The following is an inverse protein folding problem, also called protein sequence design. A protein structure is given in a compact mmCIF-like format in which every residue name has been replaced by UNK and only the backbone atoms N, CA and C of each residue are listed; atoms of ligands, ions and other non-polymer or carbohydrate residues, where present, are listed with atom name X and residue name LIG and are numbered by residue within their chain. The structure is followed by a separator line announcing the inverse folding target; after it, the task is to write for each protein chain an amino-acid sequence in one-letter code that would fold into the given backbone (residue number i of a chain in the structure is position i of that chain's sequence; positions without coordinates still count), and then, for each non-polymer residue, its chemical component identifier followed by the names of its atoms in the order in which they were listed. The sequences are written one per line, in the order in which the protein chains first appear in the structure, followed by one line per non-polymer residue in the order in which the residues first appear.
data_IF_550528737238
#
_entry.id   IF_550528737238
#
_cell.length_a   1.000
_cell.length_b   1.000
_cell.length_c   1.000
_cell.angle_alpha   90.00
_cell.angle_beta   90.00
_cell.angle_gamma   90.00
#
_symmetry.space_group_name_H-M   'P 1'
#
loop_
_entity.id
_entity.type
_entity.pdbx_description
1 polymer ?
#
# COMPACT_ATOMS: atom_id res chain seq x y z
N UNK A 1 -16.01 -6.09 5.79
CA UNK A 1 -15.06 -6.93 6.11
C UNK A 1 -14.33 -7.02 4.64
N UNK A 2 -12.61 -6.34 4.94
CA UNK A 2 -11.82 -6.08 3.99
C UNK A 2 -11.43 -7.39 3.04
N UNK A 3 -11.60 -7.82 1.98
CA UNK A 3 -11.38 -8.84 1.24
C UNK A 3 -9.77 -8.82 1.25
N UNK A 4 -9.65 -9.97 1.95
CA UNK A 4 -7.93 -10.74 1.45
C UNK A 4 -7.39 -10.17 0.03
N UNK A 5 -6.64 -10.33 -0.93
CA UNK A 5 -6.51 -9.60 -1.69
C UNK A 5 -5.51 -11.49 -2.30
N UNK A 6 -6.23 -11.95 -3.12
CA UNK A 6 -5.01 -13.15 -3.26
C UNK A 6 -5.02 -12.82 -4.40
N UNK A 7 -3.83 -12.86 -5.18
CA UNK A 7 -2.91 -12.82 -6.55
C UNK A 7 -1.87 -13.94 -6.38
N UNK A 8 -1.91 -14.10 -8.06
CA UNK A 8 -0.73 -14.80 -8.80
C UNK A 8 0.61 -13.69 -8.35
N UNK A 9 1.28 -14.85 -8.67
CA UNK A 9 2.74 -13.69 -9.19
C UNK A 9 2.63 -13.16 -9.92
N UNK A 10 2.35 -13.62 -10.83
CA UNK A 10 2.21 -12.32 -12.31
C UNK A 10 1.76 -11.45 -11.89
N UNK A 11 0.16 -11.18 -11.34
CA UNK A 11 -0.38 -10.07 -10.91
C UNK A 11 0.17 -9.04 -9.72
N UNK A 12 0.71 -9.80 -8.57
CA UNK A 12 1.59 -9.03 -7.85
C UNK A 12 2.52 -7.92 -8.34
N UNK A 13 3.28 -8.96 -9.36
CA UNK A 13 4.25 -7.92 -10.28
C UNK A 13 3.90 -6.73 -11.09
N UNK A 14 2.32 -7.11 -11.55
CA UNK A 14 2.07 -6.25 -12.52
C UNK A 14 1.20 -5.06 -11.68
N UNK A 15 1.10 -5.53 -10.36
CA UNK A 15 0.86 -4.38 -9.36
C UNK A 15 1.80 -3.40 -8.52
N UNK A 16 2.78 -4.17 -8.63
CA UNK A 16 3.94 -3.50 -8.26
C UNK A 16 4.57 -2.37 -9.37
N UNK A 17 4.57 -2.58 -10.70
CA UNK A 17 4.96 -2.17 -11.65
C UNK A 17 4.26 -0.50 -11.48
N UNK A 18 2.46 -0.56 -10.91
CA UNK A 18 1.99 -0.12 -11.24
C UNK A 18 2.03 1.12 -10.02
N UNK A 19 2.24 0.37 -8.88
CA UNK A 19 2.69 1.41 -7.57
C UNK A 19 3.72 2.02 -7.59
N UNK A 20 5.05 1.31 -8.47
CA UNK A 20 6.33 2.33 -8.77
C UNK A 20 6.06 3.39 -9.40
N UNK A 21 5.05 3.84 -9.92
CA UNK A 21 4.84 5.35 -10.95
C UNK A 21 4.25 5.82 -9.83
N UNK A 22 3.91 5.71 -9.09
CA UNK A 22 3.36 6.57 -7.37
C UNK A 22 3.95 6.63 -6.39
N UNK A 23 5.00 5.31 -5.76
CA UNK A 23 5.27 5.50 -4.65
C UNK A 23 6.91 5.48 -5.12
N UNK A 24 7.84 5.65 -4.13
CA UNK A 24 9.35 5.62 -4.09
C UNK A 24 9.70 4.66 -4.17
N UNK A 25 9.50 3.52 -3.06
CA UNK A 25 10.07 1.98 -2.94
C UNK A 25 8.74 1.28 -2.83
N UNK A 26 8.48 0.12 -3.87
CA UNK A 26 7.59 -0.62 -3.73
C UNK A 26 8.13 -1.94 -3.59
N UNK A 27 8.04 -2.94 -2.39
CA UNK A 27 8.38 -4.23 -2.71
C UNK A 27 7.29 -5.05 -2.07
N UNK A 28 7.88 -6.51 -1.97
CA UNK A 28 7.15 -7.58 -1.02
C UNK A 28 7.76 -8.42 -0.34
N UNK A 29 7.22 -8.32 0.70
CA UNK A 29 8.02 -9.31 2.30
C UNK A 29 6.77 -10.82 2.00
N UNK A 30 7.74 -11.42 1.83
CA UNK A 30 7.14 -12.61 2.53
C UNK A 30 6.98 -12.91 4.49
N UNK A 31 6.51 -13.89 4.79
CA UNK A 31 6.11 -13.78 6.20
C UNK A 31 7.54 -13.97 7.12
N UNK A 32 8.36 -14.95 6.16
CA UNK A 32 9.96 -15.47 6.32
C UNK A 32 10.82 -14.39 6.63
N UNK A 33 10.52 -13.43 5.87
CA UNK A 33 11.55 -12.20 5.64
C UNK A 33 11.34 -10.89 6.47
N UNK A 34 10.29 -11.24 6.98
CA UNK A 34 10.03 -9.92 8.21
C UNK A 34 10.39 -10.17 9.41
N UNK A 35 11.10 -9.92 9.69
CA UNK A 35 12.17 -10.17 11.17
C UNK A 35 11.13 -9.78 12.36
N UNK A 36 10.50 -8.93 12.54
CA UNK A 36 9.60 -8.97 13.43
C UNK A 36 8.48 -9.78 13.70
N UNK A 37 8.61 -10.92 12.61
CA UNK A 37 7.41 -12.45 13.00
C UNK A 37 8.87 -13.26 13.31
N UNK A 38 9.69 -13.40 12.43
CA UNK A 38 10.87 -14.18 12.72
C UNK A 38 11.29 -14.69 14.18
N UNK A 39 11.33 -13.13 15.02
CA UNK A 39 11.59 -13.00 16.08
C UNK A 39 10.93 -13.36 17.12
N UNK A 40 9.64 -13.40 17.09
CA UNK A 40 8.54 -13.71 17.87
C UNK A 40 8.03 -15.62 17.65
N UNK A 41 8.73 -15.87 16.28
CA UNK A 41 8.79 -17.60 15.85
C UNK A 41 9.85 -18.09 16.28
N UNK A 42 11.08 -17.25 16.94
CA UNK A 42 12.40 -17.83 16.90
C UNK A 42 12.90 -18.81 15.71
N UNK A 43 12.48 -18.14 14.54
CA UNK A 43 13.14 -18.76 13.25
C UNK A 43 13.87 -17.79 12.50
N UNK A 44 14.96 -18.41 11.63
CA UNK A 44 15.74 -17.54 11.11
C UNK A 44 15.11 -16.65 10.12
N UNK A 45 15.79 -15.66 9.70
CA UNK A 45 15.18 -14.16 8.93
C UNK A 45 15.96 -14.97 7.43
N UNK A 46 15.29 -15.50 6.32
CA UNK A 46 16.14 -15.67 5.26
C UNK A 46 16.46 -14.06 4.61
N UNK A 47 17.25 -14.26 3.92
CA UNK A 47 18.00 -13.13 2.67
C UNK A 47 18.25 -11.83 4.06
N UNK A 48 18.46 -10.88 3.09
CA UNK A 48 18.68 -9.32 3.43
C UNK A 48 17.50 -8.94 4.75
N UNK A 49 17.41 -8.83 6.38
CA UNK A 49 16.57 -8.36 7.45
C UNK A 49 15.64 -7.47 6.22
N UNK A 50 14.59 -7.19 6.70
CA UNK A 50 13.87 -6.39 6.11
C UNK A 50 13.89 -5.29 6.65
N UNK A 51 14.40 -4.44 8.00
CA UNK A 51 14.45 -3.48 8.75
C UNK A 51 16.01 -3.08 8.37
N UNK A 52 17.35 -3.93 7.39
CA UNK A 52 18.38 -3.39 7.10
C UNK A 52 18.15 -2.34 5.63
N UNK A 53 17.16 -1.87 4.95
CA UNK A 53 16.69 -1.21 4.35
C UNK A 53 16.60 0.49 4.87
N UNK A 54 15.89 0.37 6.28
CA UNK A 54 16.14 1.25 7.32
C UNK A 54 17.20 1.77 7.57
N UNK A 55 18.36 0.96 7.71
CA UNK A 55 19.70 1.27 8.43
C UNK A 55 19.43 0.98 9.36
N UNK A 56 18.59 0.24 10.36
CA UNK A 56 18.63 -0.47 11.54
C UNK A 56 19.62 -1.43 11.89
N UNK A 57 20.09 -1.44 13.02
CA UNK A 57 20.50 -3.27 13.51
C UNK A 57 19.77 -3.38 13.95
N UNK A 58 18.79 -3.72 14.17
CA UNK A 58 17.80 -4.11 15.12
C UNK A 58 16.37 -4.17 14.56
N UNK A 59 15.35 -5.24 14.69
CA UNK A 59 14.29 -5.67 13.85
C UNK A 59 13.24 -3.98 14.47
N UNK A 60 12.13 -3.67 13.81
CA UNK A 60 11.53 -2.73 14.39
C UNK A 60 10.59 -2.36 15.66
N UNK A 61 10.52 -2.00 16.28
CA UNK A 61 9.79 -2.52 17.56
C UNK A 61 8.22 -2.11 16.94
N UNK A 62 7.96 -1.12 16.42
CA UNK A 62 6.47 -0.78 15.29
C UNK A 62 6.70 -1.37 14.26
N UNK A 63 6.75 -2.88 13.50
CA UNK A 63 6.83 -3.28 12.64
C UNK A 63 5.06 -3.61 12.16
N UNK A 64 4.76 -2.35 11.07
CA UNK A 64 4.06 -2.29 10.36
C UNK A 64 3.28 -3.58 9.26
N UNK A 65 4.45 -4.08 9.03
CA UNK A 65 4.52 -5.57 8.00
C UNK A 65 4.11 -6.83 8.87
N UNK A 66 4.59 -6.60 10.17
CA UNK A 66 4.44 -7.99 11.02
C UNK A 66 2.88 -7.62 11.48
N UNK A 67 2.30 -6.31 11.71
CA UNK A 67 1.08 -6.48 11.90
C UNK A 67 0.49 -6.69 11.42
N UNK A 68 0.41 -6.49 9.92
CA UNK A 68 -0.29 -6.40 8.61
C UNK A 68 -0.42 -8.02 8.24
N UNK A 69 0.26 -8.59 9.02
CA UNK A 69 -0.01 -10.48 8.67
C UNK A 69 -0.36 -10.78 9.82
N UNK A 70 -0.48 -10.17 11.17
CA UNK A 70 -1.10 -10.72 11.85
C UNK A 70 -2.75 -10.43 12.08
N UNK A 71 -2.99 -9.28 11.36
CA UNK A 71 -4.39 -8.64 11.61
C UNK A 71 -4.86 -8.85 10.44
N UNK A 72 -4.34 -9.24 9.40
CA UNK A 72 -5.00 -9.49 8.23
C UNK A 72 -5.79 -7.95 7.03
N UNK A 73 -4.57 -7.08 7.98
CA UNK A 73 -5.43 -5.64 7.41
C UNK A 73 -4.41 -4.85 7.46
N UNK A 74 -4.42 -3.98 6.33
CA UNK A 74 -3.95 -2.93 6.08
C UNK A 74 -3.41 -2.08 6.85
N UNK A 75 -1.73 -1.66 7.18
CA UNK A 75 -0.99 -0.73 9.03
C UNK A 75 -0.34 0.16 7.96
N UNK A 76 -0.35 1.78 8.45
CA UNK A 76 0.02 2.49 8.03
C UNK A 76 1.39 3.15 9.42
N UNK A 77 2.28 3.90 8.94
CA UNK A 77 2.93 4.30 9.69
C UNK A 77 3.61 5.79 9.25
N UNK A 78 4.48 6.73 9.83
CA UNK A 78 5.31 7.30 9.48
C UNK A 78 6.96 6.48 10.22
N UNK A 79 7.96 6.62 9.50
CA UNK A 79 8.98 6.15 9.76
C UNK A 79 9.93 7.39 9.80
N UNK A 80 10.72 7.51 10.67
CA UNK A 80 11.46 9.15 10.94
C UNK A 80 13.26 8.49 10.36
N UNK A 81 14.14 8.81 9.45
CA UNK A 81 15.11 8.85 8.90
C UNK A 81 16.15 9.52 9.35
N UNK A 82 17.82 9.73 9.49
CA UNK A 82 18.31 10.28 9.39
C UNK A 82 18.07 11.47 8.04
N UNK A 83 17.64 10.66 6.89
CA UNK A 83 17.51 11.17 5.21
C UNK A 83 16.14 11.46 5.01
N UNK A 84 15.30 11.33 6.00
CA UNK A 84 13.81 11.46 5.67
C UNK A 84 12.50 11.17 6.26
N UNK A 85 11.75 11.56 6.12
CA UNK A 85 10.41 11.21 6.74
C UNK A 85 9.66 10.16 5.92
N UNK A 86 9.52 9.00 5.90
CA UNK A 86 8.55 8.17 4.88
C UNK A 86 7.15 7.69 5.37
N UNK A 87 6.39 7.75 5.00
CA UNK A 87 4.56 7.36 4.65
C UNK A 87 4.96 5.83 4.54
N UNK A 88 5.06 5.01 5.13
CA UNK A 88 4.56 3.80 4.80
C UNK A 88 3.40 2.95 4.82
N UNK A 89 2.70 2.40 4.06
CA UNK A 89 1.43 1.80 4.11
C UNK A 89 2.03 0.15 3.86
N UNK A 90 1.78 -0.87 4.52
CA UNK A 90 2.05 -2.07 4.62
C UNK A 90 0.11 -2.88 4.30
N UNK A 91 0.66 -3.14 3.11
CA UNK A 91 -0.96 -3.80 2.90
C UNK A 91 -0.87 -5.62 2.77
N UNK A 92 -1.94 -6.22 3.19
CA UNK A 92 -1.70 -7.46 3.78
C UNK A 92 -1.94 -7.97 1.89
N UNK A 93 -1.97 -8.35 1.42
CA UNK A 93 -1.74 -9.81 0.42
C UNK A 93 -1.61 -11.16 0.40
N UNK A 94 -2.10 -11.84 -0.14
CA UNK A 94 -1.94 -13.43 -0.60
C UNK A 94 -1.17 -13.28 -1.71
N UNK A 95 0.07 -14.36 -1.74
CA UNK A 95 0.42 -14.36 -3.48
C UNK A 95 0.49 -15.57 -3.55
N UNK A 96 0.33 -16.18 -4.65
CA UNK A 96 -0.01 -17.76 -4.95
C UNK A 96 -0.59 -18.81 -3.75
N UNK A 97 -1.49 -18.00 -2.41
CA UNK A 97 -1.31 -18.71 -1.94
C UNK A 97 -0.97 -18.35 -0.51
N UNK A 98 -0.21 -18.14 -0.41
CA UNK A 98 1.15 -17.30 0.98
C UNK A 98 1.00 -15.95 1.11
N UNK A 99 0.55 -15.45 2.64
CA UNK A 99 0.66 -14.52 3.08
C UNK A 99 2.21 -13.36 3.03
N UNK A 100 1.62 -12.16 2.59
CA UNK A 100 3.16 -11.39 2.48
C UNK A 100 2.35 -10.16 2.25
N UNK A 101 3.17 -9.18 2.51
CA UNK A 101 3.17 -7.84 2.53
C UNK A 101 3.43 -7.35 1.78
N UNK A 102 2.89 -6.21 0.97
CA UNK A 102 3.00 -5.17 -0.27
C UNK A 102 3.12 -3.65 0.90
N UNK A 103 4.44 -3.44 0.51
CA UNK A 103 5.18 -1.99 1.35
C UNK A 103 4.89 -1.43 0.29
N UNK A 104 4.58 -0.33 0.78
CA UNK A 104 4.70 0.92 -0.86
C UNK A 104 4.96 2.21 0.72
N UNK A 105 5.81 3.05 -0.08
CA UNK A 105 6.85 3.45 0.65
C UNK A 105 6.53 5.10 0.13
N UNK A 106 6.75 6.25 0.70
CA UNK A 106 6.84 7.59 -0.20
C UNK A 106 7.51 8.48 0.67
N UNK A 107 8.31 9.43 0.19
CA UNK A 107 9.37 10.56 1.14
C UNK A 107 8.32 10.92 1.21
N UNK A 108 8.38 11.56 2.54
CA UNK A 108 7.53 13.13 2.71
C UNK A 108 8.49 14.40 2.95
N UNK A 109 8.79 15.29 2.21
CA UNK A 109 8.94 16.88 2.69
C UNK A 109 8.71 16.65 4.25
N UNK A 110 10.07 17.14 4.88
CA UNK A 110 9.46 17.46 6.32
C UNK A 110 9.04 19.17 6.33
N UNK A 111 9.40 19.46 5.76
CA UNK A 111 8.68 21.43 5.47
C UNK A 111 7.08 21.30 5.24
N UNK A 112 6.83 20.06 4.81
CA UNK A 112 5.10 19.71 4.71
C UNK A 112 4.39 19.40 6.04
N UNK A 113 5.36 18.79 7.00
CA UNK A 113 4.38 18.36 8.06
C UNK A 113 4.80 19.10 9.14
N UNK A 114 6.06 19.89 9.10
CA UNK A 114 5.59 20.95 10.48
C UNK A 114 5.15 22.47 10.79
N UNK A 115 3.84 22.43 9.88
CA UNK A 115 2.87 22.74 10.04
C UNK A 115 2.34 22.99 11.00
N UNK A 116 1.75 23.91 11.99
CA UNK A 116 0.75 23.87 13.19
C UNK A 116 -0.83 23.63 12.82
N UNK A 117 -1.43 22.96 11.06
CA UNK A 117 -1.70 22.80 10.65
C UNK A 117 -1.62 21.39 10.03
N UNK A 118 -0.55 20.50 10.38
CA UNK A 118 0.06 19.27 9.74
C UNK A 118 -0.95 18.18 9.57
N UNK A 119 -1.77 17.97 11.02
CA UNK A 119 -2.99 17.02 10.35
C UNK A 119 -4.02 17.48 9.64
N UNK A 120 -4.48 18.54 9.16
CA UNK A 120 -5.08 18.88 7.60
C UNK A 120 -4.42 18.65 6.41
N UNK A 121 -2.82 19.05 6.39
CA UNK A 121 -2.24 18.67 5.56
C UNK A 121 -1.98 17.25 5.31
N UNK A 122 -1.59 16.60 6.25
CA UNK A 122 -1.07 15.30 6.12
C UNK A 122 -2.53 14.44 5.51
N UNK A 123 -3.71 15.14 6.13
CA UNK A 123 -5.08 14.18 5.36
C UNK A 123 -5.19 14.98 4.22
N UNK A 124 -4.79 15.94 3.69
CA UNK A 124 -4.75 16.15 2.40
C UNK A 124 -3.83 15.60 1.45
N UNK A 125 -2.52 15.22 1.60
CA UNK A 125 -1.30 14.32 0.99
C UNK A 125 -2.30 12.94 1.14
N UNK A 126 -3.09 12.26 2.09
CA UNK A 126 -3.42 10.97 1.88
C UNK A 126 -4.50 11.30 0.81
N UNK A 127 -5.28 12.28 0.84
CA UNK A 127 -6.22 12.27 0.21
C UNK A 127 -5.75 11.99 -1.32
N UNK A 128 -4.96 13.24 -1.41
CA UNK A 128 -4.51 13.20 -2.86
C UNK A 128 -3.59 12.13 -3.09
N UNK A 129 -3.42 11.13 -2.33
CA UNK A 129 -2.94 10.11 -2.83
C UNK A 129 -3.89 8.99 -3.57
N UNK A 130 -5.23 9.04 -2.49
CA UNK A 130 -6.44 8.12 -2.80
C UNK A 130 -6.99 8.63 -4.04
N UNK A 131 -7.39 10.05 -4.30
CA UNK A 131 -7.40 10.21 -5.66
C UNK A 131 -6.67 9.98 -6.30
N UNK A 132 -5.37 9.96 -6.44
CA UNK A 132 -4.46 9.74 -8.06
C UNK A 132 -4.47 8.24 -8.15
N UNK A 133 -4.91 7.43 -7.00
CA UNK A 133 -4.85 6.11 -7.40
C UNK A 133 -6.29 5.58 -7.76
N UNK A 134 -7.30 6.24 -7.27
CA UNK A 134 -8.37 5.92 -7.89
C UNK A 134 -9.92 7.06 -8.81
N UNK A 135 -8.93 8.35 -9.09
CA UNK A 135 -9.32 8.96 -10.31
C UNK A 135 -8.86 8.81 -11.75
N UNK A 136 -9.45 9.01 -12.50
CA UNK A 136 -8.66 8.97 -13.81
C UNK A 136 -8.22 10.81 -13.86
N UNK A 137 -6.85 10.52 -14.85
CA UNK A 137 -6.06 12.04 -14.54
C UNK A 137 -6.79 12.41 -16.10
N UNK A 138 -7.45 12.21 -16.73
CA UNK A 138 -8.15 13.61 -17.87
C UNK A 138 -9.33 13.58 -17.47
N UNK A 139 -10.57 12.97 -17.06
CA UNK A 139 -11.50 13.19 -16.60
C UNK A 139 -12.30 13.57 -14.92
N UNK A 140 -11.09 13.44 -13.94
CA UNK A 140 -11.74 13.63 -12.54
C UNK A 140 -12.41 12.50 -12.34
N UNK A 141 -13.05 11.55 -12.97
CA UNK A 141 -14.06 10.89 -12.22
C UNK A 141 -13.63 9.30 -11.51
N UNK A 142 -13.74 8.66 -11.33
CA UNK A 142 -13.63 7.45 -10.68
C UNK A 142 -13.41 6.45 -11.69
N UNK A 143 -11.81 5.93 -11.33
CA UNK A 143 -11.57 4.61 -12.53
C UNK A 143 -11.42 3.44 -12.25
N UNK A 144 -11.49 2.46 -13.01
CA UNK A 144 -12.05 1.07 -13.05
C UNK A 144 -11.58 0.82 -11.88
N UNK A 145 -10.37 0.98 -11.63
CA UNK A 145 -10.07 0.53 -10.00
C UNK A 145 -10.73 0.39 -8.92
N UNK A 146 -11.07 2.18 -8.72
CA UNK A 146 -12.20 2.36 -7.51
C UNK A 146 -13.48 1.44 -7.90
N UNK A 147 -14.04 1.27 -8.89
CA UNK A 147 -15.35 0.34 -9.09
C UNK A 147 -15.03 -1.13 -8.76
N UNK A 148 -13.97 -1.74 -9.46
CA UNK A 148 -13.09 -2.72 -8.85
C UNK A 148 -12.97 -2.99 -7.26
N UNK A 149 -12.43 -1.96 -6.46
CA UNK A 149 -12.20 -2.42 -5.41
C UNK A 149 -12.90 -1.55 -4.11
N UNK A 150 -13.88 -0.48 -4.70
CA UNK A 150 -14.76 0.20 -3.87
C UNK A 150 -15.82 -0.53 -4.18
N UNK A 151 -16.53 0.16 -4.77
CA UNK A 151 -18.34 0.41 -5.63
C UNK A 151 -18.72 -1.82 -5.99
N UNK A 152 -17.75 -2.18 -6.52
CA UNK A 152 -18.39 -3.96 -6.89
C UNK A 152 -18.92 -4.63 -5.71
N UNK A 153 -18.43 -4.31 -4.48
CA UNK A 153 -18.47 -5.19 -3.09
C UNK A 153 -19.58 -4.56 -2.21
N UNK A 154 -19.67 -2.99 -2.38
CA UNK A 154 -20.98 -2.16 -1.77
C UNK A 154 -22.23 -3.05 -2.00
N UNK A 155 -23.30 -2.80 -0.99
CA UNK A 155 -24.47 -2.89 -1.09
C UNK A 155 -24.78 -1.70 -1.43
N UNK A 156 -25.13 -1.10 -2.41
CA UNK A 156 -26.34 0.42 -2.92
C UNK A 156 -27.29 -0.02 -3.20
N UNK A 157 -28.00 0.73 -2.53
CA UNK A 157 -29.41 0.51 -3.28
C UNK A 157 -29.34 1.92 -3.99
N UNK A 158 -28.71 1.39 -5.78
CA UNK A 158 -29.01 2.84 -6.67
C UNK A 158 -29.00 2.22 -7.96
N UNK A 159 -29.61 2.47 -9.23
CA UNK A 159 -29.37 2.26 -10.08
C UNK A 159 -28.03 2.62 -10.78
N UNK A 160 -27.46 1.43 -12.00
CA UNK A 160 -26.25 1.39 -12.40
C UNK A 160 -26.90 1.79 -14.26
N UNK A 161 -26.33 2.93 -14.58
CA UNK A 161 -26.61 3.05 -16.21
C UNK A 161 -24.61 2.91 -16.56
N UNK A 162 -24.77 2.03 -17.75
CA UNK A 162 -23.90 1.38 -18.67
C UNK A 162 -23.72 2.63 -20.01
N UNK A 163 -23.15 3.10 -20.47
CA UNK A 163 -22.88 3.89 -21.44
C UNK A 163 -21.75 4.03 -22.34
N UNK A 164 -21.40 3.50 -23.12
CA UNK A 164 -20.23 3.80 -24.44
C UNK A 164 -20.47 4.28 -25.46
N UNK A 165 -19.75 4.57 -26.03
CA UNK A 165 -19.71 5.06 -27.93
C UNK A 165 -19.13 4.53 -28.63
N UNK A 166 -20.50 4.79 -29.68
CA UNK A 166 -20.67 3.44 -30.86
C UNK A 166 -19.69 4.24 -31.84
N UNK A 167 -19.21 3.61 -32.36
CA UNK A 167 -18.27 3.76 -33.62
C UNK A 167 -16.79 4.83 -33.24
N UNK A 168 -16.14 4.56 -31.83
CA UNK A 168 -15.05 5.25 -31.71
C UNK A 168 -13.94 4.69 -32.60
N UNK A 169 -14.20 3.86 -33.33
CA UNK A 169 -13.03 3.69 -34.08
C UNK A 169 -12.90 3.99 -35.68
N UNK A 170 -12.14 5.42 -35.12
CA UNK A 170 -11.19 6.15 -36.79
C UNK A 170 -10.01 5.66 -37.20
#
# INVERSE_FOLDING_TARGET
MRNNRSLTAAQAEEEMKYYRKVFDVVRILRRNEIAGICAKENTPILNCPCYSFWGKPDPCENCTSAKAIETKRDQVKLEFRQDGIFHVISRYIEVDGEPCVMELLHEVEPENIIDMSGEEKLLSRINEYYEKTYTDVLTGIYNRRFYEEKLKKSVISAGIAMIDLDDFKI
#
